data_IF_123697275575
#
_entry.id   IF_123697275575
#
_cell.length_a   1.000
_cell.length_b   1.000
_cell.length_c   1.000
_cell.angle_alpha   90.00
_cell.angle_beta   90.00
_cell.angle_gamma   90.00
#
_symmetry.space_group_name_H-M   'P 1'
#
loop_
_entity.id
_entity.type
_entity.pdbx_description
1 polymer ?
#
# COMPACT_ATOMS: atom_id res chain seq x y z
N UNK A 1 -5.40 -19.75 -7.11
CA UNK A 1 -4.56 -18.38 -7.40
C UNK A 1 -5.77 -17.85 -8.20
N UNK A 2 -6.36 -17.72 -9.26
CA UNK A 2 -7.15 -16.57 -9.73
C UNK A 2 -8.34 -16.82 -8.76
N UNK A 3 -9.01 -17.35 -7.53
CA UNK A 3 -10.05 -16.68 -6.77
C UNK A 3 -9.57 -15.21 -5.68
N UNK A 4 -8.13 -15.59 -5.86
CA UNK A 4 -7.50 -14.48 -4.51
C UNK A 4 -7.63 -13.35 -5.53
N UNK A 5 -7.14 -13.50 -6.76
CA UNK A 5 -7.63 -12.11 -7.64
C UNK A 5 -9.21 -11.45 -7.89
N UNK A 6 -10.31 -12.50 -7.40
CA UNK A 6 -11.21 -12.19 -7.70
C UNK A 6 -11.80 -11.09 -6.28
N UNK A 7 -10.73 -11.12 -5.25
CA UNK A 7 -11.36 -10.72 -3.81
C UNK A 7 -10.51 -9.29 -3.99
N UNK A 8 -12.22 -8.46 -3.40
CA UNK A 8 -11.93 -7.18 -3.57
C UNK A 8 -10.72 -6.64 -2.84
N UNK A 9 -10.74 -6.88 -1.36
CA UNK A 9 -10.16 -7.12 -0.42
C UNK A 9 -8.28 -7.17 -1.12
N UNK A 10 -8.25 -8.11 -1.53
CA UNK A 10 -6.92 -8.40 -2.08
C UNK A 10 -6.09 -7.49 -3.34
N UNK A 11 -7.59 -6.78 -4.19
CA UNK A 11 -6.78 -6.09 -5.01
C UNK A 11 -6.69 -4.52 -4.81
N UNK A 12 -7.50 -4.06 -3.68
CA UNK A 12 -6.93 -3.09 -2.71
C UNK A 12 -5.76 -3.03 -2.12
N UNK A 13 -5.31 -4.01 -1.47
CA UNK A 13 -3.81 -4.40 -0.82
C UNK A 13 -2.84 -3.83 -2.11
N UNK A 14 -3.40 -4.58 -2.84
CA UNK A 14 -2.33 -4.71 -4.41
C UNK A 14 -2.32 -3.25 -4.50
N UNK A 15 -3.53 -2.20 -4.58
CA UNK A 15 -3.33 -1.41 -5.21
C UNK A 15 -2.62 -0.40 -4.00
N UNK A 16 -3.00 -0.32 -2.87
CA UNK A 16 -2.44 0.41 -1.79
C UNK A 16 -0.82 0.36 -1.73
N UNK A 17 -0.49 -1.15 -2.54
CA UNK A 17 1.50 -1.48 -1.94
C UNK A 17 1.97 -0.68 -3.06
N UNK A 18 1.14 -0.85 -4.06
CA UNK A 18 1.49 -0.20 -5.81
C UNK A 18 1.79 1.36 -5.13
N UNK A 19 0.64 1.72 -4.88
CA UNK A 19 1.11 3.68 -4.48
C UNK A 19 2.06 3.84 -3.26
N UNK A 20 2.06 2.91 -2.27
CA UNK A 20 3.31 3.11 -1.19
C UNK A 20 4.56 2.78 -2.15
N UNK A 21 4.85 2.00 -3.03
CA UNK A 21 6.46 2.12 -3.65
C UNK A 21 6.49 2.94 -4.45
N UNK A 22 5.37 3.90 -5.31
CA UNK A 22 5.45 4.72 -5.86
C UNK A 22 5.98 6.11 -4.90
N UNK A 23 5.18 6.48 -3.92
CA UNK A 23 5.61 7.11 -3.25
C UNK A 23 7.20 7.19 -3.17
N UNK A 24 7.71 6.37 -2.22
CA UNK A 24 8.78 6.00 -1.89
C UNK A 24 9.45 5.81 -2.80
N UNK A 25 9.79 5.89 -4.15
CA UNK A 25 10.66 5.48 -5.67
C UNK A 25 10.62 6.73 -5.75
N UNK A 26 9.40 7.60 -5.49
CA UNK A 26 9.82 9.05 -6.45
C UNK A 26 10.60 9.87 -5.01
N UNK A 27 10.37 9.86 -3.48
CA UNK A 27 11.00 10.21 -2.63
C UNK A 27 12.86 10.21 -2.86
N UNK A 28 13.28 8.33 -2.97
CA UNK A 28 14.27 8.28 -3.11
C UNK A 28 14.67 8.41 -4.49
N UNK A 29 14.06 8.83 -5.68
CA UNK A 29 14.69 9.38 -6.74
C UNK A 29 15.22 10.16 -6.49
N UNK A 30 14.27 11.54 -6.12
CA UNK A 30 14.72 12.79 -5.63
C UNK A 30 16.21 12.95 -4.87
N UNK A 31 16.10 12.02 -3.54
CA UNK A 31 17.26 11.67 -2.81
C UNK A 31 18.71 11.62 -3.47
N UNK A 32 18.12 10.84 -4.66
CA UNK A 32 20.02 10.07 -5.24
C UNK A 32 19.89 10.74 -6.60
N UNK A 33 19.09 11.85 -7.17
CA UNK A 33 19.07 12.52 -8.64
C UNK A 33 19.52 13.82 -8.01
N UNK A 34 18.69 14.36 -6.81
CA UNK A 34 18.97 15.65 -6.59
C UNK A 34 19.33 16.27 -5.21
N UNK A 35 20.09 15.67 -4.56
CA UNK A 35 20.42 15.72 -3.27
C UNK A 35 20.30 16.86 -2.55
N UNK A 36 20.93 17.85 -3.48
CA UNK A 36 20.91 19.16 -2.73
C UNK A 36 19.47 20.03 -2.66
N UNK A 37 18.00 19.22 -3.24
CA UNK A 37 17.26 19.44 -2.90
C UNK A 37 16.41 18.92 -2.07
N UNK A 38 16.85 17.68 -1.85
CA UNK A 38 16.19 17.13 -0.79
C UNK A 38 16.16 17.63 0.88
N UNK A 39 15.10 17.71 1.11
CA UNK A 39 15.27 18.47 2.50
C UNK A 39 14.31 17.50 3.20
N UNK A 40 14.56 17.40 4.77
CA UNK A 40 13.53 16.44 5.52
C UNK A 40 11.96 16.68 5.41
N UNK A 41 11.77 18.02 5.23
CA UNK A 41 10.66 18.71 4.99
C UNK A 41 9.77 18.22 3.41
N UNK A 42 11.02 17.73 3.06
CA UNK A 42 10.31 17.44 1.71
C UNK A 42 9.01 16.23 1.66
N UNK A 43 9.28 15.60 2.74
CA UNK A 43 8.52 14.22 3.36
C UNK A 43 7.05 14.75 3.61
N UNK A 44 6.94 15.59 4.45
CA UNK A 44 5.63 16.44 5.21
C UNK A 44 4.06 16.02 4.55
N UNK A 45 4.50 16.38 2.52
CA UNK A 45 3.50 15.93 1.79
C UNK A 45 2.97 14.79 1.97
N UNK A 46 3.33 14.22 1.80
CA UNK A 46 3.61 12.45 1.52
C UNK A 46 3.07 11.97 3.07
N UNK A 47 3.25 12.74 4.29
CA UNK A 47 2.27 12.16 5.49
C UNK A 47 1.10 11.36 5.60
N UNK A 48 0.32 12.56 5.17
CA UNK A 48 -1.23 12.19 4.91
C UNK A 48 -1.17 10.85 4.36
N UNK A 49 -0.92 11.18 2.73
CA UNK A 49 -0.86 9.98 1.97
C UNK A 49 -0.02 8.17 2.74
N UNK A 50 0.71 8.68 3.38
CA UNK A 50 1.32 7.82 3.91
C UNK A 50 0.12 6.93 5.20
N UNK A 51 -0.51 7.96 5.89
CA UNK A 51 -1.66 7.58 7.11
C UNK A 51 -2.89 7.09 6.31
N UNK A 52 -2.96 7.41 4.65
CA UNK A 52 -4.31 6.75 4.27
C UNK A 52 -4.09 5.44 3.78
N UNK A 53 -2.77 5.07 3.48
CA UNK A 53 -2.45 4.14 3.02
C UNK A 53 -2.25 2.88 3.83
N UNK A 54 -1.44 3.11 5.40
CA UNK A 54 -1.41 2.46 6.39
C UNK A 54 -2.52 2.01 7.11
N UNK A 55 -3.27 2.72 6.94
CA UNK A 55 -5.01 2.58 7.37
C UNK A 55 -6.14 2.11 6.29
N UNK A 56 -5.97 1.80 5.66
CA UNK A 56 -6.16 0.86 4.10
C UNK A 56 -5.85 -0.14 4.10
N UNK A 57 -4.51 -0.48 4.12
CA UNK A 57 -3.44 -1.82 4.29
C UNK A 57 -4.43 -2.60 5.62
N UNK A 58 -4.17 -1.77 6.88
CA UNK A 58 -4.43 -2.42 7.90
C UNK A 58 -6.29 -2.95 7.61
N UNK A 59 -6.95 -2.46 7.24
CA UNK A 59 -8.95 -2.72 7.25
C UNK A 59 -8.37 -3.53 6.12
N UNK A 60 -8.33 -3.56 5.08
CA UNK A 60 -8.22 -4.43 3.94
C UNK A 60 -7.39 -5.65 4.07
N UNK A 61 -5.93 -5.46 4.76
CA UNK A 61 -5.85 -7.18 5.62
C UNK A 61 -6.91 -7.59 6.34
N UNK A 62 -7.39 -7.09 7.11
CA UNK A 62 -8.25 -7.71 8.50
C UNK A 62 -9.45 -8.78 6.97
N UNK A 63 -9.62 -7.43 6.56
CA UNK A 63 -11.12 -8.08 5.39
C UNK A 63 -10.62 -9.38 4.54
N UNK A 64 -9.14 -9.34 4.08
CA UNK A 64 -8.81 -10.69 3.29
C UNK A 64 -8.28 -11.77 4.13
N UNK A 65 -8.34 -11.52 5.48
CA UNK A 65 -7.86 -12.56 6.02
C UNK A 65 -9.43 -13.36 6.65
N UNK A 66 -10.52 -12.62 6.55
CA UNK A 66 -11.81 -13.28 7.03
C UNK A 66 -12.37 -13.66 5.87
N UNK A 67 -11.87 -13.11 4.69
CA UNK A 67 -12.53 -13.75 3.05
C UNK A 67 -11.42 -15.17 3.04
N UNK A 68 -10.13 -15.14 3.48
CA UNK A 68 -9.71 -16.59 2.86
C UNK A 68 -10.07 -17.56 4.25
N UNK A 69 -9.94 -17.31 5.00
CA UNK A 69 -10.83 -18.02 6.22
C UNK A 69 -12.39 -18.49 6.03
N UNK A 70 -13.23 -17.96 5.35
CA UNK A 70 -14.21 -18.23 4.81
C UNK A 70 -14.16 -19.17 3.41
N UNK A 71 -13.37 -19.13 2.54
CA UNK A 71 -13.26 -19.85 1.61
C UNK A 71 -12.60 -21.47 2.34
N UNK A 72 -11.49 -20.74 2.51
CA UNK A 72 -10.76 -22.41 3.81
C UNK A 72 -11.93 -23.31 4.17
N UNK A 73 -13.11 -22.74 4.91
CA UNK A 73 -13.79 -23.48 5.60
C UNK A 73 -15.29 -23.91 4.72
N UNK A 74 -15.07 -23.63 3.53
CA UNK A 74 -16.20 -24.02 2.43
C UNK A 74 -15.43 -25.35 1.63
N UNK A 75 -14.47 -25.23 1.83
CA UNK A 75 -13.42 -26.68 0.98
C UNK A 75 -13.46 -27.25 1.85
#
# INVERSE_FOLDING_TARGET
>A
MIELFGLKSFQQILLLLFLLGFIFGVLFGIYLFIPDKFKYYSVIPALPAFYIISKGLYQNSTLFFTDLKSITTKS
#
